data_IF_143887675645
#
_entry.id   IF_143887675645
#
_cell.length_a   1.000
_cell.length_b   1.000
_cell.length_c   1.000
_cell.angle_alpha   90.00
_cell.angle_beta   90.00
_cell.angle_gamma   90.00
#
_symmetry.space_group_name_H-M   'P 1'
#
loop_
_entity.id
_entity.type
_entity.pdbx_description
1 polymer ?
#
# COMPACT_ATOMS: atom_id res chain seq x y z
N UNK A 1 -9.94 2.53 -3.98
CA UNK A 1 -8.66 3.10 -4.02
C UNK A 1 -7.33 1.78 -4.23
N UNK A 2 -6.48 1.98 -4.95
CA UNK A 2 -5.19 0.91 -4.78
C UNK A 2 -4.77 1.17 -5.55
N UNK A 3 -3.78 0.64 -4.28
CA UNK A 3 -1.92 1.48 -4.70
C UNK A 3 -1.33 -0.21 -4.69
N UNK A 4 -0.53 -0.16 -5.62
CA UNK A 4 0.56 -1.32 -6.28
C UNK A 4 1.77 -0.72 -5.94
N UNK A 5 2.41 -1.61 -4.93
CA UNK A 5 3.45 -1.41 -3.87
C UNK A 5 4.69 -2.22 -4.16
N UNK A 6 6.17 -1.79 -4.34
CA UNK A 6 6.70 -3.46 -4.48
C UNK A 6 7.65 -2.88 -3.26
N UNK A 7 8.22 -3.37 -2.64
CA UNK A 7 9.37 -3.45 -1.40
C UNK A 7 10.05 -4.64 -1.86
N UNK A 8 11.08 -4.24 -0.95
CA UNK A 8 12.16 -5.39 -1.22
C UNK A 8 12.84 -5.44 0.58
N UNK A 9 12.99 -6.55 1.45
CA UNK A 9 13.51 -6.79 2.36
C UNK A 9 14.79 -6.61 2.27
N UNK A 10 16.06 -6.76 3.36
CA UNK A 10 17.47 -6.92 3.29
C UNK A 10 18.04 -8.15 3.37
N UNK A 11 18.53 -8.80 2.60
CA UNK A 11 18.67 -10.36 2.29
C UNK A 11 18.23 -11.35 1.05
N UNK A 12 16.86 -10.10 0.20
CA UNK A 12 16.18 -10.97 -0.21
C UNK A 12 16.43 -10.10 -1.51
N UNK A 13 16.72 -11.00 -3.08
CA UNK A 13 17.14 -11.41 -4.83
C UNK A 13 16.09 -10.43 -5.45
N UNK A 14 14.87 -10.51 -4.65
CA UNK A 14 13.94 -10.50 -5.66
C UNK A 14 12.79 -9.26 -4.88
N UNK A 15 12.09 -7.96 -5.46
CA UNK A 15 11.31 -7.28 -5.09
C UNK A 15 9.81 -8.35 -4.73
N UNK A 16 9.45 -7.71 -3.89
CA UNK A 16 7.62 -7.98 -3.67
C UNK A 16 6.70 -7.57 -4.18
N UNK A 17 5.54 -7.59 -4.91
CA UNK A 17 4.89 -6.64 -5.38
C UNK A 17 3.42 -6.79 -4.93
N UNK A 18 2.84 -6.01 -4.19
CA UNK A 18 1.42 -6.45 -3.94
C UNK A 18 0.33 -4.91 -3.33
N UNK A 19 -0.98 -5.62 -3.47
CA UNK A 19 -1.67 -4.21 -3.98
C UNK A 19 -2.43 -4.41 -3.00
N UNK A 20 -3.02 -2.76 -2.48
CA UNK A 20 -4.06 -2.99 -1.18
C UNK A 20 -5.46 -3.17 -1.85
N UNK A 21 -6.22 -3.58 -0.78
CA UNK A 21 -7.63 -3.68 -0.94
C UNK A 21 -8.25 -2.61 -0.09
N UNK A 22 -9.41 -2.46 -0.06
CA UNK A 22 -10.14 -1.16 0.61
C UNK A 22 -10.32 -1.37 1.78
N UNK A 23 -10.16 -2.56 2.29
CA UNK A 23 -9.76 -2.90 4.19
C UNK A 23 -8.08 -2.77 4.44
N UNK A 24 -7.54 -2.73 3.77
CA UNK A 24 -6.23 -2.08 3.91
C UNK A 24 -6.20 -0.64 4.31
N UNK A 25 -6.75 0.40 3.50
CA UNK A 25 -6.69 1.87 3.34
C UNK A 25 -7.72 2.06 4.74
N UNK A 26 -8.87 0.96 4.99
CA UNK A 26 -9.56 1.31 6.24
C UNK A 26 -8.65 1.12 7.07
N UNK A 27 -7.54 0.24 7.13
CA UNK A 27 -7.07 0.24 8.45
C UNK A 27 -5.93 0.91 8.71
N UNK A 28 -5.17 1.41 7.21
CA UNK A 28 -4.62 2.97 7.48
C UNK A 28 -5.18 4.10 7.70
N UNK A 29 -6.48 4.25 7.44
CA UNK A 29 -6.85 5.21 8.13
C UNK A 29 -7.40 5.25 9.75
N UNK A 30 -7.54 4.26 10.24
CA UNK A 30 -7.77 3.85 11.68
C UNK A 30 -6.58 4.10 12.17
N UNK A 31 -5.55 3.57 11.37
CA UNK A 31 -4.33 3.68 12.64
C UNK A 31 -3.81 5.11 12.37
N UNK A 32 -3.80 5.98 11.29
CA UNK A 32 -3.39 7.15 11.65
C UNK A 32 -4.49 8.33 11.36
N UNK A 33 -5.96 8.05 11.46
CA UNK A 33 -6.47 9.20 11.84
C UNK A 33 -6.33 10.20 10.60
N UNK A 34 -6.53 9.55 9.49
CA UNK A 34 -6.25 9.97 8.27
C UNK A 34 -7.52 9.68 7.46
N UNK A 35 -7.76 10.60 6.32
CA UNK A 35 -8.50 10.01 5.29
C UNK A 35 -7.57 9.58 3.88
N UNK A 36 -8.24 9.05 3.25
CA UNK A 36 -7.63 8.20 2.05
C UNK A 36 -7.34 9.67 1.59
N UNK A 37 -8.27 10.20 0.96
CA UNK A 37 -7.73 11.67 0.02
C UNK A 37 -6.76 11.98 0.65
N UNK A 38 -5.98 12.20 1.75
CA UNK A 38 -4.94 12.83 2.28
C UNK A 38 -4.20 12.15 1.39
N UNK A 39 -3.84 10.70 1.47
CA UNK A 39 -2.77 10.03 1.23
C UNK A 39 -2.45 10.48 -0.15
N UNK A 40 -2.77 10.61 -1.35
CA UNK A 40 -2.67 10.37 -2.03
C UNK A 40 -1.52 12.45 -2.31
N UNK A 41 -2.48 12.89 -1.55
CA UNK A 41 -0.94 14.36 -1.77
C UNK A 41 0.19 14.69 -0.55
N UNK A 42 0.14 13.71 0.84
CA UNK A 42 0.85 13.72 1.43
C UNK A 42 1.72 12.38 2.05
N UNK A 43 1.29 10.99 1.59
CA UNK A 43 1.81 9.68 1.84
C UNK A 43 3.48 10.24 2.32
N UNK A 44 3.40 9.48 3.91
CA UNK A 44 5.08 9.39 3.91
C UNK A 44 5.64 7.92 3.54
N UNK A 45 6.92 7.57 4.48
CA UNK A 45 7.07 6.44 4.16
C UNK A 45 6.32 4.98 4.37
N UNK A 46 6.08 5.46 6.38
CA UNK A 46 5.36 4.68 7.01
C UNK A 46 4.30 4.47 6.76
N UNK A 47 3.84 5.59 5.97
CA UNK A 47 2.52 5.12 5.54
C UNK A 47 2.20 4.05 4.36
N UNK A 48 3.32 4.03 3.47
CA UNK A 48 3.90 3.10 2.32
C UNK A 48 3.79 1.65 3.07
N UNK A 49 4.86 2.34 4.03
CA UNK A 49 5.55 0.42 4.55
C UNK A 49 4.01 0.07 5.52
N UNK A 50 3.08 0.56 6.23
CA UNK A 50 2.07 0.21 7.04
C UNK A 50 1.08 -0.81 5.91
N UNK A 51 0.67 -0.09 4.55
CA UNK A 51 0.20 -0.28 3.39
C UNK A 51 0.65 -1.55 3.07
N UNK A 52 1.60 -1.69 2.78
CA UNK A 52 2.28 -2.97 2.29
C UNK A 52 2.30 -4.15 3.23
N UNK A 53 2.43 -3.59 4.43
CA UNK A 53 2.90 -4.73 5.30
C UNK A 53 0.96 -5.49 5.18
N UNK A 54 0.08 -4.11 5.68
CA UNK A 54 -1.77 -4.69 5.43
C UNK A 54 -1.24 -5.64 4.15
N UNK A 55 -0.98 -5.48 2.70
CA UNK A 55 -1.21 -5.75 2.08
C UNK A 55 -0.79 -7.03 1.79
N UNK A 56 0.55 -7.38 1.99
CA UNK A 56 1.04 -8.64 2.62
C UNK A 56 0.47 -9.59 2.81
N UNK A 57 0.00 -9.09 4.52
CA UNK A 57 -1.06 -10.26 5.32
C UNK A 57 -2.57 -10.43 3.97
N UNK A 58 -2.45 -9.80 3.61
CA UNK A 58 -3.92 -9.99 2.66
C UNK A 58 -4.16 -11.03 1.76
N UNK A 59 -2.52 -11.15 1.34
CA UNK A 59 -2.06 -11.41 0.12
C UNK A 59 -2.07 -13.32 0.62
N UNK A 60 -1.34 -13.06 1.98
CA UNK A 60 -0.79 -13.88 2.21
C UNK A 60 0.61 -13.94 2.37
N UNK A 61 1.29 -12.90 2.12
CA UNK A 61 2.99 -13.23 2.35
C UNK A 61 3.54 -12.94 3.62
N UNK A 62 4.37 -13.96 3.89
CA UNK A 62 4.70 -14.26 5.19
C UNK A 62 5.85 -12.84 5.40
N UNK A 63 5.02 -12.17 6.77
CA UNK A 63 5.72 -10.95 7.01
C UNK A 63 5.80 -11.14 8.48
N UNK A 64 6.43 -10.53 9.37
CA UNK A 64 6.73 -10.23 10.60
C UNK A 64 4.96 -10.14 11.50
N UNK A 65 4.80 -10.53 12.31
CA UNK A 65 3.56 -9.77 12.86
C UNK A 65 3.42 -8.62 13.64
N UNK A 66 4.56 -7.95 13.83
CA UNK A 66 4.87 -6.66 14.36
C UNK A 66 5.08 -5.93 13.29
N UNK A 67 4.55 -4.56 13.16
CA UNK A 67 4.67 -3.57 11.92
C UNK A 67 6.16 -3.01 12.09
N UNK A 68 6.48 -2.86 13.38
CA UNK A 68 8.03 -2.38 13.39
C UNK A 68 9.15 -3.44 13.09
N UNK A 69 8.87 -4.16 13.43
CA UNK A 69 9.65 -5.24 12.65
C UNK A 69 9.51 -6.07 11.26
N UNK A 70 8.68 -5.55 10.49
CA UNK A 70 8.65 -5.53 9.30
C UNK A 70 8.92 -4.58 8.91
N UNK A 71 9.11 -2.73 9.09
CA UNK A 71 9.84 -1.77 8.95
C UNK A 71 11.29 -2.25 8.93
N UNK A 72 11.93 -3.06 9.94
CA UNK A 72 13.21 -2.89 10.16
C UNK A 72 13.91 -3.27 9.36
N UNK A 73 12.86 -4.08 8.36
CA UNK A 73 13.49 -5.28 7.58
C UNK A 73 13.52 -4.73 5.99
N UNK A 74 13.05 -3.59 5.84
CA UNK A 74 12.65 -2.90 4.52
C UNK A 74 13.72 -2.38 4.45
N UNK A 75 14.69 -2.70 2.97
CA UNK A 75 15.48 -2.20 2.20
C UNK A 75 15.17 -1.38 1.43
N UNK A 76 14.15 -1.06 0.72
CA UNK A 76 13.37 -0.47 0.14
C UNK A 76 11.98 -0.69 -0.31
N UNK A 77 11.18 0.51 -1.09
CA UNK A 77 10.21 0.90 -1.11
C UNK A 77 9.41 1.54 -1.91
N UNK A 78 8.66 1.43 -2.77
CA UNK A 78 8.19 2.46 -3.81
C UNK A 78 6.54 1.98 -3.91
N UNK A 79 6.15 2.86 -4.76
CA UNK A 79 4.88 2.90 -5.01
C UNK A 79 5.12 2.43 -6.68
N UNK A 80 4.57 1.51 -7.13
CA UNK A 80 4.69 0.84 -9.03
C UNK A 80 3.27 1.78 -9.88
N UNK A 81 1.78 2.04 -8.49
CA UNK A 81 1.08 2.73 -9.37
C UNK A 81 0.04 2.39 -8.69
N UNK A 82 -0.82 3.85 -8.65
CA UNK A 82 -1.94 4.58 -7.80
C UNK A 82 -3.11 4.15 -8.88
N UNK A 83 -3.97 3.80 -8.38
CA UNK A 83 -5.84 3.78 -9.18
C UNK A 83 -6.51 4.42 -7.86
N UNK A 84 -7.33 5.61 -8.03
CA UNK A 84 -8.31 6.28 -7.67
C UNK A 84 -9.27 5.50 -7.04
N UNK A 85 -9.79 5.42 -5.47
CA UNK A 85 -11.08 4.74 -5.13
C UNK A 85 -12.34 4.97 -6.19
N UNK A 86 -12.17 6.04 -6.61
CA UNK A 86 -13.78 6.23 -7.15
C UNK A 86 -13.22 5.98 -9.13
N UNK A 87 -12.71 4.87 -9.91
CA UNK A 87 -12.27 5.64 -10.89
C UNK A 87 -13.86 5.91 -11.67
N UNK A 88 -12.93 7.37 -12.22
CA UNK A 88 -14.23 8.12 -13.11
C UNK A 88 -14.67 7.47 -13.87
N UNK A 89 -15.78 7.29 -14.22
CA UNK A 89 -16.24 7.31 -15.27
C UNK A 89 -15.59 7.41 -16.28
N UNK A 90 -15.07 8.18 -16.56
CA UNK A 90 -14.90 8.37 -17.02
C UNK A 90 -14.45 7.87 -18.25
N UNK A 91 -14.88 7.67 -17.53
CA UNK A 91 -15.11 6.92 -18.14
C UNK A 91 -14.81 7.78 -19.13
N UNK A 92 -15.05 7.54 -18.91
CA UNK A 92 -15.43 7.23 -20.17
C UNK A 92 -15.55 7.38 -20.52
N UNK A 93 -15.55 7.60 -20.41
CA UNK A 93 -15.67 7.10 -21.07
C UNK A 93 -15.76 6.70 -21.61
N UNK A 94 -15.62 6.95 -21.79
CA UNK A 94 -15.83 6.65 -22.46
C UNK A 94 -16.32 7.17 -22.86
N UNK A 95 -16.31 6.85 -22.99
CA UNK A 95 -16.50 6.78 -23.24
C UNK A 95 -16.91 6.80 -24.19
N UNK A 96 -16.92 6.61 -24.16
CA UNK A 96 -17.60 6.86 -24.52
C UNK A 96 -17.57 6.83 -25.11
#
# INVERSE_FOLDING_TARGET
MHVRIQYKKTGDDAPVEVVTSLANIVAWERRFKRKASEMAQAAGVEDLAYLAWEASKTAKVVVPAVFDDFLNRLESLEIVEEVPANPSPAAPTDEL
#
